data_IF_858696594834
#
_entry.id   IF_858696594834
#
_cell.length_a   1.000
_cell.length_b   1.000
_cell.length_c   1.000
_cell.angle_alpha   90.00
_cell.angle_beta   90.00
_cell.angle_gamma   90.00
#
_symmetry.space_group_name_H-M   'P 1'
#
loop_
_entity.id
_entity.type
_entity.pdbx_description
1 polymer ?
#
# COMPACT_ATOMS: atom_id res chain seq x y z
N UNK A 1 25.18 -0.97 12.78
CA UNK A 1 24.68 -0.66 11.13
C UNK A 1 25.71 -0.56 10.40
N UNK A 2 25.81 -1.16 9.32
CA UNK A 2 26.17 -1.87 8.19
C UNK A 2 25.40 -0.44 7.04
N UNK A 3 26.40 -0.04 6.38
CA UNK A 3 25.99 0.80 5.13
C UNK A 3 26.03 -0.17 3.72
N UNK A 4 24.79 -0.33 3.53
CA UNK A 4 24.93 -1.01 2.30
C UNK A 4 25.43 0.00 0.81
N UNK A 5 26.10 -0.62 0.00
CA UNK A 5 26.71 -0.08 -1.18
C UNK A 5 26.54 -0.76 -2.34
N UNK A 6 26.88 -0.25 -3.44
CA UNK A 6 27.05 -1.11 -5.05
C UNK A 6 28.12 -2.23 -4.39
N UNK A 7 29.10 -1.46 -3.88
CA UNK A 7 30.46 -2.25 -3.32
C UNK A 7 30.43 -3.34 -2.69
N UNK A 8 29.93 -3.32 -1.44
CA UNK A 8 29.86 -4.37 -0.63
C UNK A 8 28.53 -5.18 -0.53
N UNK A 9 27.62 -5.01 -0.83
CA UNK A 9 26.09 -5.47 -1.01
C UNK A 9 26.48 -7.41 -1.05
N UNK A 10 27.12 -7.72 -2.18
CA UNK A 10 27.53 -9.24 -2.50
C UNK A 10 28.10 -9.95 -1.69
N UNK A 11 29.34 -8.85 -1.24
CA UNK A 11 30.17 -9.61 0.51
C UNK A 11 28.89 -9.89 1.24
N UNK A 12 28.12 -9.23 1.74
CA UNK A 12 26.96 -8.81 2.74
C UNK A 12 26.06 -10.11 1.89
N UNK A 13 25.47 -10.20 1.10
CA UNK A 13 24.95 -10.88 0.76
C UNK A 13 25.55 -12.66 0.67
N UNK A 14 26.73 -13.30 0.71
CA UNK A 14 27.24 -14.17 0.35
C UNK A 14 27.43 -14.75 1.98
N UNK A 15 27.75 -13.82 2.78
CA UNK A 15 27.95 -13.81 4.04
C UNK A 15 26.08 -14.23 5.04
N UNK A 16 25.90 -13.58 4.46
CA UNK A 16 24.27 -13.73 5.56
C UNK A 16 23.31 -14.54 5.21
N UNK A 17 23.78 -14.89 3.78
CA UNK A 17 22.55 -15.58 2.70
C UNK A 17 23.53 -16.77 2.02
N UNK A 18 23.70 -17.76 2.44
CA UNK A 18 25.20 -18.39 1.41
C UNK A 18 24.18 -19.07 0.77
N UNK A 19 22.54 -19.47 1.03
CA UNK A 19 22.05 -20.25 0.10
C UNK A 19 21.62 -19.97 -1.18
N UNK A 20 21.58 -17.84 -1.45
CA UNK A 20 21.84 -17.62 -2.41
C UNK A 20 22.54 -17.48 -3.21
N UNK A 21 22.87 -18.44 -4.25
CA UNK A 21 24.21 -18.42 -5.13
C UNK A 21 24.18 -18.07 -6.10
N UNK A 22 24.78 -17.03 -6.04
CA UNK A 22 24.51 -15.68 -7.26
C UNK A 22 26.09 -16.07 -8.12
N UNK A 23 25.56 -16.37 -9.72
CA UNK A 23 26.32 -16.91 -10.63
C UNK A 23 26.54 -15.16 -11.49
N UNK A 24 28.39 -15.50 -11.18
CA UNK A 24 29.17 -14.27 -12.27
C UNK A 24 28.47 -14.27 -13.73
N UNK A 25 28.44 -13.27 -14.33
CA UNK A 25 28.97 -11.85 -13.85
C UNK A 25 27.33 -11.74 -12.86
N UNK A 26 27.78 -11.12 -11.62
CA UNK A 26 26.62 -10.51 -10.93
C UNK A 26 26.49 -8.97 -11.07
N UNK A 27 25.10 -8.41 -11.41
CA UNK A 27 25.06 -7.06 -11.75
C UNK A 27 24.31 -6.55 -10.76
N UNK A 28 24.89 -5.28 -9.84
CA UNK A 28 23.65 -4.23 -8.48
C UNK A 28 23.17 -3.32 -9.32
N UNK A 29 22.39 -2.68 -9.23
CA UNK A 29 21.70 -1.86 -9.63
C UNK A 29 21.26 -0.72 -8.71
N UNK A 30 20.66 0.51 -8.11
CA UNK A 30 19.79 0.93 -7.51
C UNK A 30 18.74 1.23 -7.67
N UNK A 31 17.34 1.44 -7.04
CA UNK A 31 16.51 1.52 -7.76
C UNK A 31 16.37 2.83 -7.74
N UNK A 32 15.53 3.78 -8.39
CA UNK A 32 15.12 5.18 -8.48
C UNK A 32 16.47 6.13 -8.82
N UNK A 33 17.46 5.54 -9.27
CA UNK A 33 18.77 6.34 -9.78
C UNK A 33 19.12 6.67 -11.16
N UNK A 34 18.25 6.17 -11.86
CA UNK A 34 18.30 6.12 -13.63
C UNK A 34 18.96 5.19 -14.08
N UNK A 35 19.67 4.46 -13.15
CA UNK A 35 20.64 2.97 -13.68
C UNK A 35 19.93 2.38 -14.34
N UNK A 36 18.32 1.83 -14.54
CA UNK A 36 17.64 1.16 -14.50
C UNK A 36 17.22 1.06 -16.08
N UNK A 37 17.36 1.82 -16.88
CA UNK A 37 16.35 2.41 -18.23
C UNK A 37 15.11 2.55 -17.86
N UNK A 38 14.29 2.96 -18.63
CA UNK A 38 13.28 3.46 -19.25
C UNK A 38 11.75 2.51 -18.64
N UNK A 39 12.64 1.35 -18.12
CA UNK A 39 11.59 -0.23 -18.07
C UNK A 39 11.42 -0.39 -16.81
N UNK A 40 12.56 0.56 -16.06
CA UNK A 40 12.62 0.09 -14.41
C UNK A 40 11.52 1.34 -13.85
N UNK A 41 10.20 0.83 -13.18
CA UNK A 41 9.54 1.96 -12.35
C UNK A 41 9.69 1.19 -11.57
N UNK A 42 9.99 2.49 -10.20
CA UNK A 42 10.23 2.23 -8.96
C UNK A 42 10.59 4.13 -8.44
N UNK A 43 9.63 4.20 -7.43
CA UNK A 43 10.05 5.55 -6.99
C UNK A 43 10.78 5.43 -5.83
N UNK A 44 11.81 4.56 -5.59
CA UNK A 44 12.55 4.81 -4.28
C UNK A 44 12.99 5.80 -3.33
N UNK A 45 11.89 6.53 -2.70
CA UNK A 45 12.20 7.52 -2.28
C UNK A 45 12.69 7.67 -0.69
N UNK A 46 12.39 7.05 -0.21
CA UNK A 46 12.47 6.56 0.94
C UNK A 46 13.29 6.00 1.37
N UNK A 47 13.72 4.56 1.01
CA UNK A 47 14.33 3.30 1.43
C UNK A 47 15.69 3.36 0.26
N UNK A 48 16.90 2.62 0.52
CA UNK A 48 18.14 2.19 -0.22
C UNK A 48 17.33 0.88 -0.80
N UNK A 49 17.03 0.61 -2.39
CA UNK A 49 16.35 -0.38 -2.66
C UNK A 49 17.30 -1.02 -4.26
N UNK A 50 18.56 -1.58 -3.99
CA UNK A 50 19.38 -2.32 -4.58
C UNK A 50 18.71 -3.59 -5.49
N UNK A 51 18.57 -3.90 -6.23
CA UNK A 51 18.53 -5.10 -7.52
C UNK A 51 19.83 -5.73 -7.49
N UNK A 52 19.93 -6.75 -7.41
CA UNK A 52 20.96 -7.92 -7.64
C UNK A 52 20.84 -8.58 -8.29
N UNK A 53 21.22 -9.00 -9.52
CA UNK A 53 20.66 -9.92 -10.55
C UNK A 53 21.79 -10.66 -11.25
N UNK A 54 22.06 -11.96 -11.55
CA UNK A 54 22.96 -13.18 -11.76
C UNK A 54 22.79 -13.13 -13.14
N UNK A 55 24.15 -13.95 -13.63
CA UNK A 55 23.84 -14.35 -15.40
C UNK A 55 22.67 -15.23 -15.81
N UNK A 56 22.47 -16.10 -14.78
CA UNK A 56 21.28 -17.16 -14.85
C UNK A 56 19.99 -16.00 -15.34
N UNK A 57 19.77 -14.77 -15.30
CA UNK A 57 19.00 -13.93 -14.57
C UNK A 57 17.62 -14.21 -13.52
N UNK A 58 18.39 -14.86 -12.68
CA UNK A 58 17.86 -14.68 -10.86
C UNK A 58 18.28 -13.60 -10.76
N UNK A 59 17.14 -13.00 -9.73
CA UNK A 59 17.36 -11.25 -9.06
C UNK A 59 16.36 -11.71 -8.02
N UNK A 60 17.02 -10.64 -6.76
CA UNK A 60 16.65 -10.31 -5.92
C UNK A 60 16.85 -8.75 -5.52
N UNK A 61 15.76 -8.38 -4.49
CA UNK A 61 15.47 -7.17 -3.97
C UNK A 61 15.96 -6.94 -2.63
N UNK A 62 16.90 -5.95 -2.10
CA UNK A 62 17.67 -5.90 -0.72
C UNK A 62 17.61 -4.35 -0.51
N UNK A 63 16.42 -4.26 0.33
CA UNK A 63 16.16 -2.92 0.82
C UNK A 63 16.29 -2.74 2.24
N UNK A 64 17.38 -1.18 2.22
CA UNK A 64 17.82 -1.22 4.02
C UNK A 64 16.99 0.07 3.96
N UNK A 65 16.57 0.41 5.05
CA UNK A 65 16.17 1.81 5.87
C UNK A 65 17.51 2.34 6.60
N UNK A 66 17.58 3.98 6.76
CA UNK A 66 18.18 4.57 7.38
C UNK A 66 17.59 5.50 8.46
N UNK A 67 18.24 6.34 9.32
CA UNK A 67 18.14 7.21 9.63
C UNK A 67 17.39 8.65 9.00
N UNK A 68 17.45 8.79 7.64
CA UNK A 68 17.01 9.83 6.77
C UNK A 68 16.81 9.01 5.64
N UNK A 69 15.39 9.64 4.81
CA UNK A 69 15.21 9.49 4.05
C UNK A 69 15.92 9.66 2.74
N UNK A 70 16.29 8.49 1.46
CA UNK A 70 17.07 8.72 0.88
C UNK A 70 17.24 10.20 0.33
N UNK A 71 15.58 10.59 -0.33
CA UNK A 71 15.80 11.99 -1.17
C UNK A 71 15.28 13.41 -0.74
N UNK A 72 14.81 13.17 0.96
CA UNK A 72 14.43 14.31 1.25
C UNK A 72 15.65 14.58 3.12
N UNK A 73 16.36 13.84 3.06
CA UNK A 73 16.87 14.32 4.28
C UNK A 73 16.05 14.12 5.47
N UNK A 74 14.61 14.31 5.81
CA UNK A 74 13.78 14.16 6.93
C UNK A 74 14.16 12.75 7.59
N UNK A 75 14.45 13.06 9.14
CA UNK A 75 14.71 12.10 9.87
C UNK A 75 13.52 11.09 10.30
N UNK A 76 13.95 9.79 9.97
CA UNK A 76 12.63 8.78 10.03
C UNK A 76 13.18 7.59 10.55
N UNK A 77 12.27 6.58 11.80
CA UNK A 77 13.55 5.25 12.20
C UNK A 77 13.29 4.60 11.06
N UNK A 78 14.69 3.87 11.37
CA UNK A 78 15.15 2.57 10.74
C UNK A 78 14.65 1.86 11.10
N UNK A 79 13.39 1.51 12.09
CA UNK A 79 13.09 0.68 12.58
C UNK A 79 11.63 -0.22 11.71
N UNK A 80 11.19 1.10 10.99
CA UNK A 80 10.12 0.89 10.00
C UNK A 80 10.33 -0.17 8.87
N UNK A 81 11.52 -0.75 8.87
CA UNK A 81 12.40 -1.71 7.93
C UNK A 81 12.22 -3.31 8.21
N UNK A 82 12.14 -3.11 10.01
CA UNK A 82 11.66 -4.12 10.82
C UNK A 82 10.15 -4.67 10.27
N UNK A 83 9.11 -3.82 11.02
CA UNK A 83 7.56 -3.57 10.51
C UNK A 83 7.46 -4.39 9.22
N UNK A 84 7.88 -3.84 8.54
CA UNK A 84 7.88 -4.61 6.96
C UNK A 84 7.98 -5.98 6.74
N UNK A 85 9.63 -6.41 7.04
CA UNK A 85 10.16 -7.60 6.68
C UNK A 85 8.97 -8.64 7.60
N UNK A 86 8.69 -8.09 9.09
CA UNK A 86 7.84 -8.80 9.93
C UNK A 86 6.67 -9.13 9.44
N UNK A 87 5.37 -8.18 9.17
CA UNK A 87 4.60 -7.90 8.34
C UNK A 87 4.60 -9.19 7.10
N UNK A 88 5.57 -8.98 6.55
CA UNK A 88 5.62 -9.55 4.97
C UNK A 88 6.01 -11.59 5.91
N UNK A 89 6.13 -11.34 6.62
CA UNK A 89 6.44 -13.17 7.21
C UNK A 89 5.36 -13.37 7.84
N UNK A 90 4.50 -12.43 8.26
CA UNK A 90 2.80 -13.05 8.85
C UNK A 90 2.12 -12.89 7.64
N UNK A 91 1.88 -12.07 6.62
CA UNK A 91 1.09 -12.25 5.67
C UNK A 91 1.55 -13.54 4.28
N UNK A 92 2.68 -13.60 4.81
CA UNK A 92 3.48 -15.06 3.45
C UNK A 92 2.67 -16.26 4.30
N UNK A 93 2.02 -16.34 5.49
CA UNK A 93 1.47 -17.48 6.40
C UNK A 93 0.18 -17.51 5.65
N UNK A 94 -0.39 -16.20 5.45
CA UNK A 94 -1.95 -16.24 5.06
C UNK A 94 -2.34 -16.29 3.75
N UNK A 95 -1.28 -15.65 3.02
CA UNK A 95 -1.62 -15.35 1.51
C UNK A 95 -0.16 -15.46 0.65
N UNK A 96 -0.09 -16.56 0.83
CA UNK A 96 2.04 -16.43 0.11
C UNK A 96 1.81 -16.73 -1.52
N UNK A 97 0.88 -16.58 -1.88
CA UNK A 97 0.62 -16.11 -3.31
C UNK A 97 0.71 -14.54 -3.94
N UNK A 98 0.30 -13.83 -2.78
CA UNK A 98 -0.02 -12.69 -3.18
C UNK A 98 1.67 -11.67 -2.60
N UNK A 99 2.34 -12.48 -1.69
CA UNK A 99 3.53 -11.92 -0.94
C UNK A 99 5.10 -11.95 -1.50
N UNK A 100 5.82 -11.17 -1.98
CA UNK A 100 7.04 -11.69 -2.12
C UNK A 100 7.62 -12.23 -1.30
N UNK A 101 8.60 -13.14 -1.66
CA UNK A 101 9.02 -14.80 -0.95
C UNK A 101 10.22 -13.62 0.07
N UNK A 102 10.52 -13.96 1.20
CA UNK A 102 11.47 -13.34 1.91
C UNK A 102 12.84 -14.30 2.09
N UNK A 103 13.33 -13.63 2.17
CA UNK A 103 14.90 -14.70 2.21
C UNK A 103 15.93 -13.97 3.64
N UNK A 104 15.80 -12.66 4.26
CA UNK A 104 16.73 -12.27 4.92
C UNK A 104 15.75 -11.23 5.62
N UNK A 105 16.10 -11.25 7.15
CA UNK A 105 15.53 -10.63 7.60
C UNK A 105 16.24 -9.83 8.62
N UNK A 106 17.14 -8.89 8.66
CA UNK A 106 18.27 -8.26 9.50
C UNK A 106 17.98 -7.44 10.45
N UNK A 107 17.21 -7.19 11.84
CA UNK A 107 17.18 -5.79 12.20
C UNK A 107 18.88 -5.36 12.89
N UNK A 108 19.60 -5.60 12.42
CA UNK A 108 20.89 -5.10 13.24
C UNK A 108 21.25 -4.01 12.44
N UNK A 109 21.40 -4.43 10.79
CA UNK A 109 21.23 -3.51 10.17
C UNK A 109 20.15 -2.93 9.16
N UNK A 110 19.30 -2.97 9.81
CA UNK A 110 17.82 -2.59 9.08
C UNK A 110 17.43 -3.19 7.67
N UNK A 111 18.07 -4.52 7.14
CA UNK A 111 18.23 -4.95 6.05
C UNK A 111 16.83 -5.82 6.18
N UNK A 112 16.93 -6.08 4.73
CA UNK A 112 16.00 -7.56 4.21
C UNK A 112 16.22 -7.59 3.07
N UNK A 113 16.29 -8.95 2.51
CA UNK A 113 16.30 -9.47 1.04
C UNK A 113 15.09 -10.01 0.89
N UNK A 114 13.87 -9.88 -0.41
CA UNK A 114 13.14 -10.34 -1.32
C UNK A 114 13.00 -10.47 -2.21
N UNK A 115 12.42 -11.41 -2.80
CA UNK A 115 11.44 -12.10 -4.32
C UNK A 115 11.89 -10.50 -4.81
N UNK A 116 12.63 -10.56 -6.26
CA UNK A 116 12.39 -9.69 -7.10
C UNK A 116 11.17 -9.88 -8.03
N UNK A 117 10.12 -8.96 -8.16
CA UNK A 117 8.68 -9.22 -8.80
C UNK A 117 8.69 -8.62 -10.17
N UNK A 118 9.98 -7.75 -10.89
CA UNK A 118 9.79 -6.88 -11.76
C UNK A 118 9.56 -7.77 -12.97
N UNK A 119 9.14 -9.20 -12.85
CA UNK A 119 8.81 -10.08 -14.04
C UNK A 119 7.36 -9.53 -14.02
N UNK A 120 6.42 -9.10 -13.05
CA UNK A 120 5.12 -8.37 -13.21
C UNK A 120 5.32 -7.21 -13.26
N UNK A 121 4.59 -6.01 -13.61
CA UNK A 121 4.26 -4.55 -14.18
C UNK A 121 3.71 -3.93 -12.66
N UNK A 122 4.47 -2.78 -12.40
CA UNK A 122 3.69 -1.64 -11.52
C UNK A 122 2.18 -1.42 -11.96
N UNK A 123 1.34 -1.46 -11.38
CA UNK A 123 -0.13 -1.51 -11.98
C UNK A 123 -0.18 0.02 -12.23
N UNK A 124 0.62 1.07 -11.34
CA UNK A 124 -0.16 2.49 -11.86
C UNK A 124 0.53 2.89 -12.77
N UNK A 125 1.95 2.54 -13.57
CA UNK A 125 1.73 2.89 -14.88
C UNK A 125 1.50 2.45 -15.73
N UNK A 126 0.86 1.40 -15.68
CA UNK A 126 0.39 0.62 -16.73
C UNK A 126 -1.29 1.22 -16.88
N UNK A 127 -1.50 1.29 -15.69
CA UNK A 127 -3.42 2.15 -15.80
C UNK A 127 -2.90 3.57 -16.82
N UNK A 128 -1.67 3.69 -16.44
CA UNK A 128 -1.47 5.19 -17.34
C UNK A 128 -1.51 4.93 -18.49
N UNK A 129 -1.02 3.69 -19.08
CA UNK A 129 -1.29 3.06 -20.45
C UNK A 129 -2.02 2.80 -20.68
N UNK A 130 -3.76 2.75 -20.46
CA UNK A 130 -5.11 1.70 -20.55
C UNK A 130 -4.40 0.72 -20.44
N UNK A 131 -3.77 -0.10 -19.85
CA UNK A 131 -3.94 -1.33 -19.60
C UNK A 131 -4.83 -1.60 -18.35
N UNK A 132 -5.87 -2.58 -18.88
CA UNK A 132 -6.84 -3.38 -17.94
C UNK A 132 -6.19 -4.79 -17.31
N UNK A 133 -6.54 -4.93 -16.22
CA UNK A 133 -6.42 -5.91 -15.17
C UNK A 133 -7.52 -6.81 -14.88
N UNK A 134 -7.59 -8.12 -15.43
CA UNK A 134 -9.26 -8.67 -15.32
C UNK A 134 -8.59 -8.93 -13.87
N UNK A 135 -8.35 -9.22 -13.07
CA UNK A 135 -7.93 -9.93 -11.89
C UNK A 135 -7.77 -9.08 -10.79
N UNK A 136 -7.04 -8.01 -11.13
CA UNK A 136 -6.57 -6.94 -9.91
C UNK A 136 -7.82 -6.75 -9.01
N UNK A 137 -9.40 -6.36 -9.19
CA UNK A 137 -10.10 -6.32 -8.11
C UNK A 137 -10.53 -7.47 -7.27
N UNK A 138 -10.20 -8.91 -7.83
CA UNK A 138 -10.51 -10.22 -7.36
C UNK A 138 -9.30 -10.44 -5.92
N UNK A 139 -7.81 -10.34 -7.27
CA UNK A 139 -6.63 -10.61 -6.57
C UNK A 139 -6.70 -9.88 -5.44
N UNK A 140 -6.92 -8.31 -5.13
CA UNK A 140 -6.23 -7.26 -4.02
C UNK A 140 -7.28 -7.44 -3.74
N UNK A 141 -8.85 -7.54 -3.76
CA UNK A 141 -9.82 -7.92 -2.74
C UNK A 141 -9.63 -9.01 -1.70
N UNK A 142 -9.29 -10.43 -2.34
CA UNK A 142 -8.91 -11.68 -1.29
C UNK A 142 -7.50 -11.28 -1.09
N UNK A 143 -6.24 -11.03 -1.01
CA UNK A 143 -5.16 -10.18 -0.23
C UNK A 143 -6.20 -9.15 1.17
N UNK A 144 -6.81 -8.06 0.66
CA UNK A 144 -6.82 -7.43 2.11
C UNK A 144 -7.86 -8.02 2.98
N UNK A 145 -8.93 -9.47 2.01
CA UNK A 145 -10.01 -9.69 2.93
C UNK A 145 -8.97 -10.71 3.68
N UNK A 146 -8.26 -11.45 3.72
CA UNK A 146 -7.84 -12.37 4.26
C UNK A 146 -6.49 -11.84 5.25
N UNK A 147 -5.58 -10.75 4.99
CA UNK A 147 -5.14 -10.22 5.85
C UNK A 147 -5.54 -9.81 6.57
N UNK A 148 -6.90 -8.65 6.91
CA UNK A 148 -7.98 -8.23 7.38
C UNK A 148 -8.46 -9.00 8.75
N UNK A 149 -8.54 -10.36 8.08
CA UNK A 149 -9.64 -11.25 8.64
C UNK A 149 -8.82 -11.81 9.76
N UNK A 150 -7.65 -12.46 9.34
CA UNK A 150 -6.40 -13.26 10.01
C UNK A 150 -6.37 -12.46 10.76
N UNK A 151 -6.02 -11.01 11.29
CA UNK A 151 -5.19 -10.59 11.72
C UNK A 151 -6.37 -8.96 12.70
N UNK A 152 -7.96 -10.22 12.99
CA UNK A 152 -8.73 -8.98 13.54
C UNK A 152 -8.89 -9.99 14.55
N UNK A 153 -9.88 -9.76 15.23
CA UNK A 153 -10.72 -9.92 17.01
C UNK A 153 -11.41 -11.15 16.80
N UNK A 154 -11.94 -11.15 15.37
CA UNK A 154 -12.85 -12.12 14.73
C UNK A 154 -12.23 -13.62 14.76
N UNK A 155 -10.88 -13.55 14.36
CA UNK A 155 -10.37 -14.54 14.70
C UNK A 155 -9.25 -15.22 15.52
N UNK A 156 -8.59 -13.93 15.86
CA UNK A 156 -7.32 -14.25 16.77
C UNK A 156 -8.41 -14.41 18.53
N UNK A 157 -7.48 -14.85 18.99
CA UNK A 157 -7.39 -14.97 20.66
C UNK A 157 -7.46 -13.47 21.21
N UNK A 158 -8.49 -13.10 21.56
CA UNK A 158 -8.27 -11.59 21.58
C UNK A 158 -6.94 -11.11 22.85
N UNK A 159 -6.53 -11.95 23.73
CA UNK A 159 -5.30 -11.53 24.29
C UNK A 159 -3.77 -11.74 22.87
N UNK A 160 -3.96 -12.55 22.15
CA UNK A 160 -2.66 -12.80 20.26
C UNK A 160 -3.34 -11.40 20.06
N UNK A 161 -4.56 -11.02 19.96
CA UNK A 161 -4.72 -9.64 18.84
C UNK A 161 -4.43 -8.61 19.16
N UNK A 162 -4.61 -8.43 20.85
CA UNK A 162 -3.92 -7.08 21.47
C UNK A 162 -2.24 -6.91 21.49
N UNK A 163 -1.79 -8.16 21.58
CA UNK A 163 -0.38 -8.14 21.97
C UNK A 163 0.14 -7.91 19.96
N UNK A 164 -0.50 -8.68 19.02
CA UNK A 164 -0.03 -8.21 17.93
C UNK A 164 -0.25 -6.78 17.51
N UNK A 165 -1.67 -5.68 17.95
CA UNK A 165 -1.74 -4.48 17.92
C UNK A 165 -0.60 -3.65 18.42
N UNK A 166 -0.70 -3.85 19.36
CA UNK A 166 0.92 -3.81 20.53
C UNK A 166 1.95 -3.88 19.88
N UNK A 167 2.61 -4.50 19.37
CA UNK A 167 3.75 -4.90 18.44
C UNK A 167 4.03 -4.12 16.90
N UNK A 168 2.81 -4.17 16.73
CA UNK A 168 2.72 -2.85 15.42
C UNK A 168 2.31 -1.73 15.67
N UNK A 169 2.08 -1.34 16.40
CA UNK A 169 2.09 0.09 17.19
C UNK A 169 2.48 1.18 16.12
N UNK A 170 3.90 0.80 15.55
CA UNK A 170 4.15 1.73 14.57
C UNK A 170 3.81 3.54 14.58
N UNK A 171 4.49 3.82 16.02
CA UNK A 171 3.58 5.27 16.18
C UNK A 171 4.04 6.26 14.89
N UNK A 172 5.66 6.27 14.37
CA UNK A 172 6.19 7.46 13.85
C UNK A 172 5.36 7.69 12.61
N UNK A 173 5.27 6.20 11.95
CA UNK A 173 4.34 6.55 10.18
C UNK A 173 2.90 6.31 10.50
N UNK A 174 2.53 5.62 12.03
CA UNK A 174 0.64 6.25 12.07
C UNK A 174 0.77 7.46 12.06
N UNK A 175 1.44 8.21 12.69
CA UNK A 175 1.26 9.96 13.28
C UNK A 175 1.64 10.71 11.90
N UNK A 176 2.77 9.99 10.74
CA UNK A 176 2.71 10.67 9.68
C UNK A 176 1.25 10.29 9.04
N UNK A 177 0.59 9.35 8.62
CA UNK A 177 -0.17 8.69 8.19
C UNK A 177 -1.51 9.80 8.48
N UNK A 178 -1.76 9.79 10.38
CA UNK A 178 -2.74 10.71 10.52
C UNK A 178 -3.09 12.13 10.33
N UNK A 179 -1.46 12.71 10.01
CA UNK A 179 -1.21 13.94 9.89
C UNK A 179 -1.50 14.28 8.22
N UNK A 180 -1.23 13.24 7.26
CA UNK A 180 -0.97 13.62 6.09
C UNK A 180 -2.34 13.43 5.46
N UNK A 181 -2.70 12.49 5.72
CA UNK A 181 -4.58 12.09 5.14
C UNK A 181 -5.49 13.32 5.65
N UNK A 182 -5.20 13.69 6.85
CA UNK A 182 -6.59 13.89 7.37
C UNK A 182 -6.35 15.91 8.18
N UNK A 183 -4.76 15.94 8.12
CA UNK A 183 -4.64 17.06 8.42
C UNK A 183 -3.93 17.97 7.76
N UNK A 184 -3.14 17.97 6.82
CA UNK A 184 -2.02 18.55 6.35
C UNK A 184 -2.91 19.40 4.95
N UNK A 185 -4.12 18.83 4.68
CA UNK A 185 -5.01 19.40 3.39
C UNK A 185 -5.22 20.69 3.93
N UNK A 186 -5.04 21.07 5.38
CA UNK A 186 -5.99 22.17 5.92
C UNK A 186 -4.34 23.62 6.76
N UNK A 187 -3.41 22.62 6.38
CA UNK A 187 -2.23 23.78 6.79
C UNK A 187 -1.02 24.09 6.18
N UNK A 188 -1.58 23.50 5.06
CA UNK A 188 -0.31 24.37 3.56
C UNK A 188 -1.48 25.43 2.71
N UNK A 189 -0.52 26.65 3.26
CA UNK A 189 -0.67 27.77 2.68
C UNK A 189 0.20 27.60 1.03
N UNK A 190 0.97 26.46 0.66
CA UNK A 190 1.51 26.29 -0.25
C UNK A 190 0.68 25.50 -1.37
N UNK A 191 -0.16 25.56 -2.35
CA UNK A 191 -0.62 24.75 -3.02
C UNK A 191 0.54 24.85 -4.77
N UNK A 192 0.73 23.86 -5.71
CA UNK A 192 1.16 24.07 -6.52
C UNK A 192 0.98 25.34 -7.14
N UNK A 193 1.60 26.06 -7.94
CA UNK A 193 1.46 27.03 -8.75
C UNK A 193 1.03 26.72 -9.94
N UNK A 194 1.84 25.66 -10.52
CA UNK A 194 1.78 25.16 -11.88
C UNK A 194 -0.21 24.94 -12.31
N UNK A 195 -0.75 24.56 -11.35
CA UNK A 195 -2.24 24.25 -11.40
C UNK A 195 -2.87 25.23 -11.09
N UNK A 196 -2.70 26.61 -11.22
CA UNK A 196 -2.85 27.78 -11.41
C UNK A 196 -4.39 28.26 -10.70
N UNK A 197 -4.68 29.99 -10.45
CA UNK A 197 -5.16 30.34 -9.38
C UNK A 197 -6.92 30.01 -9.70
N UNK A 198 -7.71 29.27 -10.37
CA UNK A 198 -8.79 28.72 -10.59
C UNK A 198 -8.73 27.12 -9.62
N UNK A 199 -7.90 26.40 -9.64
CA UNK A 199 -7.44 25.23 -9.16
C UNK A 199 -7.25 25.70 -7.68
N UNK A 200 -6.56 26.98 -7.24
CA UNK A 200 -6.35 27.11 -5.99
C UNK A 200 -7.61 27.71 -5.04
N UNK A 201 -8.85 28.46 -5.98
CA UNK A 201 -9.95 28.61 -5.52
C UNK A 201 -10.86 27.21 -5.10
N UNK A 202 -10.66 26.31 -5.84
CA UNK A 202 -11.33 24.94 -5.94
C UNK A 202 -10.75 24.87 -4.58
N UNK A 203 -9.52 24.11 -4.34
CA UNK A 203 -8.83 23.84 -3.04
C UNK A 203 -9.51 24.27 -2.11
N UNK A 204 -9.73 25.71 -2.14
CA UNK A 204 -9.98 26.61 -0.71
C UNK A 204 -11.41 26.56 -0.65
N UNK A 205 -12.13 26.07 -1.52
CA UNK A 205 -13.58 25.98 -1.43
C UNK A 205 -14.14 24.70 -0.76
N UNK A 206 -13.27 23.26 -0.71
CA UNK A 206 -13.23 22.33 -0.47
C UNK A 206 -12.69 22.78 1.13
N UNK A 207 -11.74 22.94 1.51
CA UNK A 207 -10.81 23.36 2.80
C UNK A 207 -11.50 24.13 3.49
N UNK A 208 -12.12 24.78 3.35
CA UNK A 208 -13.15 25.87 4.07
C UNK A 208 -14.30 25.21 4.40
N UNK A 209 -15.50 23.89 3.67
CA UNK A 209 -16.44 23.67 3.54
C UNK A 209 -16.60 23.68 5.16
N UNK A 210 -17.42 23.46 6.17
CA UNK A 210 -17.41 23.12 7.40
C UNK A 210 -18.16 21.95 7.55
N UNK A 211 -18.62 21.17 6.35
CA UNK A 211 -19.36 20.11 6.52
C UNK A 211 -18.22 18.91 6.38
N UNK A 212 -17.37 19.39 5.06
CA UNK A 212 -16.41 18.38 4.66
C UNK A 212 -15.63 18.03 6.00
N UNK A 213 -14.73 19.48 6.44
CA UNK A 213 -14.10 19.60 7.61
C UNK A 213 -14.69 18.45 8.43
N UNK A 214 -15.97 19.27 8.94
CA UNK A 214 -16.37 18.18 10.18
C UNK A 214 -16.79 16.50 9.70
N UNK A 215 -16.82 16.05 8.80
CA UNK A 215 -17.07 14.67 8.22
C UNK A 215 -15.23 14.12 8.47
N UNK A 216 -14.49 14.90 7.96
CA UNK A 216 -13.22 14.66 8.03
C UNK A 216 -12.86 14.65 9.35
N UNK A 217 -13.13 15.09 10.28
CA UNK A 217 -12.46 15.16 11.52
C UNK A 217 -13.25 13.48 12.51
N UNK A 218 -14.19 13.32 12.03
CA UNK A 218 -15.08 12.12 12.49
C UNK A 218 -14.52 11.27 11.56
N UNK A 219 -14.26 11.04 10.75
CA UNK A 219 -12.92 10.16 10.22
C UNK A 219 -12.32 10.16 10.31
N UNK A 220 -11.24 10.50 11.07
CA UNK A 220 -10.15 11.21 11.65
C UNK A 220 -10.16 10.21 13.02
N UNK A 221 -10.98 10.61 13.50
CA UNK A 221 -11.27 10.32 14.85
C UNK A 221 -11.76 8.85 15.33
N UNK A 222 -12.48 8.28 14.06
CA UNK A 222 -12.76 7.00 13.95
C UNK A 222 -11.06 5.66 13.06
N UNK A 223 -10.91 6.70 12.52
CA UNK A 223 -9.44 6.32 12.33
C UNK A 223 -8.24 5.95 13.60
N UNK A 224 -8.10 6.97 14.05
CA UNK A 224 -7.70 6.71 15.56
C UNK A 224 -7.63 6.04 16.45
N UNK A 225 -9.01 5.78 16.58
CA UNK A 225 -10.04 4.86 17.95
C UNK A 225 -9.91 3.64 17.38
N UNK A 226 -10.28 3.10 16.27
CA UNK A 226 -10.95 1.87 15.61
C UNK A 226 -9.57 1.10 15.14
N UNK A 227 -9.04 0.67 16.15
CA UNK A 227 -8.21 -1.06 15.74
C UNK A 227 -8.86 -2.00 15.34
N UNK A 228 -9.17 -2.46 14.30
CA UNK A 228 -9.77 -3.65 14.17
C UNK A 228 -9.00 -4.96 13.45
N UNK A 229 -8.00 -4.58 12.27
CA UNK A 229 -6.95 -5.32 12.13
C UNK A 229 -5.93 -4.61 11.85
N UNK A 230 -4.81 -5.30 11.33
CA UNK A 230 -3.62 -4.87 10.94
C UNK A 230 -3.50 -4.52 9.17
N UNK A 231 -3.64 -3.00 8.87
CA UNK A 231 -3.64 -2.46 7.55
C UNK A 231 -2.54 -2.82 6.85
N UNK A 232 -2.63 -2.51 5.63
CA UNK A 232 -1.30 -2.05 4.86
C UNK A 232 -0.83 -0.65 4.93
N UNK A 233 -1.88 -0.04 5.01
CA UNK A 233 -1.41 1.33 5.33
C UNK A 233 -1.32 2.57 4.03
N UNK A 234 -0.98 1.45 3.46
CA UNK A 234 0.15 2.36 2.02
C UNK A 234 -0.45 1.65 0.92
N UNK A 235 -1.73 0.89 0.80
CA UNK A 235 -2.22 0.23 -0.45
C UNK A 235 -2.80 0.87 -1.47
N UNK A 236 -1.81 1.35 -2.23
CA UNK A 236 -2.33 1.85 -3.88
C UNK A 236 -1.66 1.54 -5.05
N UNK A 237 -2.03 1.86 -6.26
CA UNK A 237 -1.27 1.34 -7.77
C UNK A 237 0.09 1.45 -7.52
N UNK A 238 0.86 1.76 -6.71
CA UNK A 238 2.45 1.98 -6.80
C UNK A 238 3.10 0.86 -6.22
N UNK A 239 2.21 0.07 -4.99
CA UNK A 239 2.46 -0.70 -4.32
C UNK A 239 2.13 -2.05 -4.85
N UNK A 240 1.39 -2.06 -6.03
CA UNK A 240 0.98 -3.03 -6.07
C UNK A 240 1.54 -3.79 -7.99
N UNK A 241 2.26 -5.08 -7.85
CA UNK A 241 3.00 -5.53 -9.23
C UNK A 241 1.62 -6.33 -9.66
N UNK A 242 1.56 -6.69 -10.90
CA UNK A 242 0.34 -7.48 -12.01
C UNK A 242 0.59 -7.18 -13.13
N UNK A 243 0.38 -8.96 -13.49
CA UNK A 243 -0.29 -9.42 -14.73
C UNK A 243 -1.51 -9.94 -14.87
N UNK A 244 -2.17 -10.34 -16.19
CA UNK A 244 -3.28 -10.39 -16.24
C UNK A 244 -3.61 -11.76 -15.61
N UNK A 245 -2.72 -12.31 -14.11
CA UNK A 245 -3.03 -13.59 -14.21
C UNK A 245 -2.63 -13.80 -12.66
N UNK A 246 -1.38 -12.73 -11.94
CA UNK A 246 -0.58 -12.80 -10.94
C UNK A 246 -0.75 -11.24 -10.32
N UNK A 247 -0.28 -11.75 -8.57
CA UNK A 247 -0.44 -9.85 -7.96
C UNK A 247 0.23 -10.19 -7.26
N UNK A 248 1.19 -9.11 -7.00
CA UNK A 248 2.08 -8.82 -5.95
C UNK A 248 1.81 -7.69 -4.91
N UNK A 249 1.87 -7.92 -3.47
CA UNK A 249 2.19 -6.38 -3.10
C UNK A 249 3.27 -6.27 -1.87
N UNK A 250 3.73 -5.26 -2.07
CA UNK A 250 5.20 -4.69 -1.27
C UNK A 250 4.60 -3.71 -0.40
N UNK A 251 5.63 -3.20 0.13
CA UNK A 251 6.11 -1.49 0.49
C UNK A 251 4.99 -2.05 1.88
N UNK A 252 5.13 -2.80 2.71
CA UNK A 252 3.89 -3.14 4.06
C UNK A 252 4.42 -1.88 5.28
N UNK A 253 5.33 -1.04 5.31
CA UNK A 253 6.31 -0.38 6.51
C UNK A 253 5.18 0.46 7.07
N UNK A 254 4.15 0.74 6.70
CA UNK A 254 3.25 1.58 6.89
C UNK A 254 2.20 0.41 7.94
N UNK A 255 2.43 -0.42 8.08
CA UNK A 255 1.98 -1.57 8.73
C UNK A 255 1.31 -0.95 10.13
N UNK A 256 -0.02 -0.86 10.50
CA UNK A 256 -0.12 -0.56 11.98
C UNK A 256 -1.78 -1.03 12.62
N UNK A 257 -2.33 -1.40 13.50
CA UNK A 257 -4.29 -1.26 13.81
C UNK A 257 -4.56 -0.09 13.62
N UNK A 258 -6.11 -0.68 12.39
CA UNK A 258 -6.74 0.30 12.14
C UNK A 258 -8.28 -0.02 11.98
N UNK A 259 -9.27 0.73 11.18
CA UNK A 259 -10.25 0.20 10.61
C UNK A 259 -9.66 -0.98 9.27
N UNK A 260 -11.02 -1.44 9.05
CA UNK A 260 -10.73 -2.30 7.88
C UNK A 260 -11.16 -1.52 6.81
N UNK A 261 -12.06 -0.75 6.82
CA UNK A 261 -12.63 0.10 5.44
C UNK A 261 -11.31 0.65 5.02
N UNK A 262 -9.98 1.08 5.56
CA UNK A 262 -8.80 2.15 5.33
C UNK A 262 -8.27 1.92 3.71
N UNK A 263 -7.74 0.73 3.98
CA UNK A 263 -6.98 0.16 2.63
C UNK A 263 -7.98 0.01 1.52
N UNK A 264 -9.40 -0.49 1.84
CA UNK A 264 -9.82 -0.75 0.42
C UNK A 264 -10.07 0.70 0.02
N UNK A 265 -10.41 2.08 1.22
CA UNK A 265 -10.80 3.44 1.24
C UNK A 265 -9.54 3.88 0.14
N UNK A 266 -8.48 3.29 0.29
CA UNK A 266 -7.27 3.96 -0.10
C UNK A 266 -6.69 3.61 -1.76
N UNK A 267 -7.12 2.10 -1.96
CA UNK A 267 -7.27 1.37 -3.42
C UNK A 267 -8.47 2.50 -3.99
N UNK A 268 -9.77 2.51 -3.93
CA UNK A 268 -10.75 3.22 -4.26
C UNK A 268 -10.29 4.63 -4.65
N UNK A 269 -9.54 5.27 -3.58
CA UNK A 269 -9.30 6.28 -4.00
C UNK A 269 -8.40 6.82 -5.27
N UNK A 270 -7.36 5.98 -5.57
CA UNK A 270 -6.71 5.72 -6.49
C UNK A 270 -7.44 5.39 -7.70
N UNK A 271 -8.14 4.15 -7.97
CA UNK A 271 -8.87 4.10 -8.90
C UNK A 271 -9.82 5.31 -9.92
N UNK A 272 -10.59 6.04 -8.64
CA UNK A 272 -10.72 7.49 -8.63
C UNK A 272 -10.52 8.38 -9.43
N UNK A 273 -8.85 8.31 -9.22
CA UNK A 273 -8.02 9.19 -9.68
C UNK A 273 -7.41 8.89 -10.97
N UNK A 274 -7.26 8.01 -11.16
CA UNK A 274 -7.26 7.30 -12.67
C UNK A 274 -8.42 7.20 -13.33
N UNK A 275 -9.43 6.93 -12.70
CA UNK A 275 -10.96 7.16 -13.87
C UNK A 275 -11.00 9.18 -13.99
N UNK A 276 -10.61 9.89 -13.16
CA UNK A 276 -10.77 11.17 -13.39
C UNK A 276 -9.50 11.76 -14.37
N UNK A 277 -8.33 10.97 -14.77
CA UNK A 277 -7.15 11.38 -15.29
C UNK A 277 -7.66 10.36 -16.42
N UNK A 278 -8.50 9.70 -16.90
CA UNK A 278 -8.66 8.91 -18.16
C UNK A 278 -9.68 9.68 -18.76
N UNK A 279 -10.58 10.15 -17.94
CA UNK A 279 -11.67 11.42 -19.14
C UNK A 279 -10.96 12.26 -19.24
N UNK A 280 -9.81 12.89 -19.08
CA UNK A 280 -9.45 14.03 -19.58
C UNK A 280 -8.08 13.98 -20.38
N UNK A 281 -7.23 12.68 -20.65
CA UNK A 281 -6.07 12.30 -20.73
C UNK A 281 -6.34 11.51 -22.53
N UNK A 282 -5.47 11.98 -23.65
CA UNK A 282 -5.55 11.63 -24.90
C UNK A 282 -6.07 10.04 -24.96
N UNK A 283 -7.17 9.69 -25.67
CA UNK A 283 -7.08 8.35 -26.12
C UNK A 283 -7.60 7.68 -28.02
N UNK A 284 -7.28 6.87 -28.35
CA UNK A 284 -7.33 6.71 -29.83
C UNK A 284 -8.76 7.12 -30.32
N UNK A 285 -9.52 6.74 -29.77
CA UNK A 285 -11.19 7.09 -29.70
C UNK A 285 -11.60 7.51 -28.64
N UNK A 286 -13.06 8.10 -28.57
CA UNK A 286 -13.69 8.79 -27.80
C UNK A 286 -14.86 7.15 -27.29
N UNK A 287 -14.57 6.61 -27.64
CA UNK A 287 -15.25 4.66 -27.39
C UNK A 287 -14.22 3.98 -26.30
N UNK A 288 -13.08 3.80 -26.73
CA UNK A 288 -11.97 3.65 -25.90
C UNK A 288 -11.80 4.14 -24.83
N UNK A 289 -11.76 5.52 -24.40
CA UNK A 289 -11.82 6.52 -23.49
C UNK A 289 -12.92 6.04 -22.56
N UNK A 290 -14.16 5.67 -22.91
CA UNK A 290 -15.39 5.33 -22.07
C UNK A 290 -15.36 4.33 -21.63
N UNK A 291 -14.91 3.07 -22.60
CA UNK A 291 -14.88 1.70 -22.28
C UNK A 291 -13.68 1.61 -20.54
N UNK A 292 -12.65 2.20 -21.15
CA UNK A 292 -11.32 2.35 -19.87
C UNK A 292 -11.99 3.23 -19.03
N UNK A 293 -12.51 3.90 -18.47
CA UNK A 293 -13.63 4.62 -17.69
C UNK A 293 -14.50 3.77 -16.99
N UNK A 294 -15.41 3.25 -17.46
CA UNK A 294 -16.57 2.29 -17.49
C UNK A 294 -15.97 1.27 -16.50
N UNK A 295 -14.17 0.61 -16.84
CA UNK A 295 -13.61 -0.26 -16.60
C UNK A 295 -13.31 -0.11 -15.12
N UNK A 296 -12.83 0.84 -15.27
CA UNK A 296 -12.35 1.99 -13.71
C UNK A 296 -13.81 2.16 -12.94
N UNK A 297 -14.81 2.31 -13.01
CA UNK A 297 -15.89 2.14 -11.97
C UNK A 297 -16.19 0.77 -11.82
N UNK A 298 -16.40 0.01 -12.53
CA UNK A 298 -16.38 -1.33 -12.46
C UNK A 298 -15.55 -1.86 -11.20
N UNK A 299 -14.08 -1.89 -11.24
CA UNK A 299 -13.41 -2.19 -10.39
C UNK A 299 -13.52 -1.62 -9.34
N UNK A 300 -14.47 -0.62 -8.61
CA UNK A 300 -14.68 0.02 -7.53
C UNK A 300 -15.42 -1.15 -6.78
N UNK A 301 -16.71 -1.00 -7.68
CA UNK A 301 -17.66 -2.02 -7.40
C UNK A 301 -17.11 -3.50 -7.00
N UNK A 302 -16.64 -4.14 -8.25
CA UNK A 302 -16.15 -5.47 -7.84
C UNK A 302 -15.10 -5.67 -6.94
N UNK A 303 -13.98 -4.38 -6.53
CA UNK A 303 -13.04 -4.12 -5.05
C UNK A 303 -13.99 -4.92 -3.91
N UNK A 304 -14.82 -4.00 -3.66
CA UNK A 304 -16.11 -4.14 -2.43
C UNK A 304 -16.57 -5.28 -2.36
N UNK A 305 -17.09 -5.17 -3.51
CA UNK A 305 -18.01 -7.26 -3.56
C UNK A 305 -17.20 -8.27 -3.08
N UNK A 306 -16.32 -8.63 -3.84
CA UNK A 306 -15.36 -9.41 -3.41
C UNK A 306 -15.03 -9.25 -2.26
N UNK A 307 -14.00 -8.27 -1.40
CA UNK A 307 -13.99 -8.17 -0.23
C UNK A 307 -14.77 -8.33 0.65
N UNK A 308 -16.05 -8.16 0.57
CA UNK A 308 -16.72 -8.53 1.14
C UNK A 308 -17.49 -10.27 1.58
N UNK A 309 -17.58 -10.54 -0.23
CA UNK A 309 -17.64 -11.99 -0.07
C UNK A 309 -16.55 -12.75 0.57
N UNK A 310 -15.09 -12.73 0.23
CA UNK A 310 -14.11 -13.45 0.74
C UNK A 310 -14.01 -13.37 2.32
N UNK A 311 -13.98 -12.02 2.85
CA UNK A 311 -14.49 -12.25 3.95
C UNK A 311 -15.68 -12.55 5.02
N UNK A 312 -16.46 -13.09 4.39
CA UNK A 312 -17.72 -13.50 4.82
C UNK A 312 -17.43 -14.98 4.75
N UNK A 313 -17.25 -15.36 3.41
CA UNK A 313 -16.36 -17.25 3.31
C UNK A 313 -15.38 -17.48 4.57
N UNK A 314 -14.14 -16.54 4.98
CA UNK A 314 -13.32 -16.42 5.97
C UNK A 314 -14.19 -16.57 7.27
N UNK A 315 -15.33 -15.45 7.83
CA UNK A 315 -16.01 -15.39 8.66
C UNK A 315 -17.11 -16.75 8.96
N UNK A 316 -17.83 -17.56 7.98
CA UNK A 316 -17.93 -18.38 7.83
C UNK A 316 -17.74 -19.72 8.27
N UNK A 317 -16.07 -19.61 8.26
CA UNK A 317 -15.15 -21.05 7.97
C UNK A 317 -14.44 -20.95 9.53
N UNK A 318 -14.09 -20.03 9.85
CA UNK A 318 -13.01 -19.64 10.96
C UNK A 318 -13.19 -18.49 12.32
N UNK A 319 -14.57 -17.69 12.05
CA UNK A 319 -14.53 -16.82 12.94
C UNK A 319 -15.00 -17.64 13.97
N UNK A 320 -14.84 -17.05 15.34
CA UNK A 320 -14.91 -17.39 16.70
C UNK A 320 -16.69 -17.51 16.68
N UNK A 321 -17.42 -18.66 17.19
CA UNK A 321 -18.60 -19.02 17.58
C UNK A 321 -19.83 -17.42 17.87
N UNK A 322 -19.08 -16.84 18.86
CA UNK A 322 -19.90 -15.91 19.08
C UNK A 322 -20.56 -14.95 18.33
N UNK A 323 -19.41 -14.31 17.55
CA UNK A 323 -19.49 -13.90 15.90
C UNK A 323 -20.63 -14.39 15.24
N UNK A 324 -20.33 -15.64 14.69
CA UNK A 324 -21.16 -16.43 14.04
C UNK A 324 -22.70 -16.17 14.20
N UNK A 325 -22.97 -16.66 15.40
CA UNK A 325 -24.55 -16.74 15.88
C UNK A 325 -25.41 -15.42 15.40
N UNK A 326 -24.55 -14.61 15.92
CA UNK A 326 -25.29 -12.85 15.85
C UNK A 326 -25.47 -12.44 14.86
N UNK A 327 -26.94 -12.75 14.84
CA UNK A 327 -27.34 -12.60 13.58
C UNK A 327 -27.33 -11.19 13.11
N UNK A 328 -27.57 -10.51 12.02
CA UNK A 328 -27.20 -9.28 11.17
C UNK A 328 -26.41 -8.65 11.45
N UNK A 329 -25.18 -8.71 12.24
CA UNK A 329 -23.80 -8.48 13.08
C UNK A 329 -22.54 -8.36 11.32
N UNK A 330 -22.28 -9.04 10.86
CA UNK A 330 -21.91 -9.46 9.55
C UNK A 330 -22.25 -8.54 8.69
N UNK A 331 -23.83 -8.49 8.37
CA UNK A 331 -23.84 -7.54 7.63
C UNK A 331 -23.95 -6.24 7.62
N UNK A 332 -24.46 -5.80 9.28
CA UNK A 332 -24.28 -4.59 9.37
C UNK A 332 -22.53 -3.90 9.32
N UNK A 333 -21.46 -4.82 9.58
CA UNK A 333 -20.25 -5.01 9.84
C UNK A 333 -19.79 -4.32 8.21
N UNK A 334 -20.21 -5.15 6.93
CA UNK A 334 -20.23 -4.58 5.65
C UNK A 334 -20.64 -3.48 5.60
N UNK A 335 -21.38 -2.89 5.98
CA UNK A 335 -22.41 -1.73 5.34
C UNK A 335 -21.86 -0.71 6.28
N UNK A 336 -20.42 -0.80 7.21
CA UNK A 336 -19.99 -0.06 7.95
C UNK A 336 -18.82 0.54 7.30
N UNK A 337 -18.17 -0.93 6.79
CA UNK A 337 -16.76 -1.09 6.15
C UNK A 337 -17.14 -0.13 4.70
N UNK A 338 -18.44 -0.15 3.83
CA UNK A 338 -18.78 0.53 3.04
C UNK A 338 -18.90 1.93 2.98
N UNK A 339 -19.30 2.53 4.23
CA UNK A 339 -19.42 4.27 4.53
C UNK A 339 -18.14 4.27 4.52
N UNK A 340 -17.74 4.06 5.28
CA UNK A 340 -16.38 4.64 5.85
C UNK A 340 -15.52 4.72 4.62
N UNK A 341 -15.31 2.97 4.16
CA UNK A 341 -14.14 3.04 2.60
C UNK A 341 -14.29 4.31 1.43
N UNK A 342 -15.72 4.77 1.21
CA UNK A 342 -15.88 6.13 0.98
C UNK A 342 -15.56 7.11 1.32
N UNK A 343 -15.61 7.43 2.63
CA UNK A 343 -15.15 8.74 3.22
C UNK A 343 -13.68 8.42 3.38
N UNK A 344 -12.65 7.25 3.61
CA UNK A 344 -11.55 7.51 3.63
C UNK A 344 -10.98 7.63 2.22
N UNK A 345 -11.52 7.19 1.25
CA UNK A 345 -11.20 7.16 -0.08
C UNK A 345 -11.33 8.90 -0.22
N UNK A 346 -12.03 9.70 -0.16
CA UNK A 346 -12.43 10.83 -0.18
C UNK A 346 -11.17 11.75 0.75
N UNK A 347 -10.84 11.28 1.64
CA UNK A 347 -10.04 12.40 2.47
C UNK A 347 -8.45 11.72 1.67
N UNK A 348 -8.40 10.78 1.25
CA UNK A 348 -6.98 10.19 0.57
C UNK A 348 -6.61 11.35 -0.54
N UNK A 349 -8.21 11.53 -1.69
CA UNK A 349 -8.09 12.10 -2.67
C UNK A 349 -7.98 13.74 -2.30
N UNK A 350 -8.54 13.70 -1.21
CA UNK A 350 -8.51 15.52 -0.75
C UNK A 350 -7.02 16.03 -0.44
N UNK A 351 -6.26 14.63 0.13
CA UNK A 351 -4.89 14.97 0.79
C UNK A 351 -3.97 14.96 -0.78
N UNK A 352 -3.88 14.47 -1.52
CA UNK A 352 -3.60 14.39 -3.07
C UNK A 352 -3.51 15.76 -4.19
N UNK A 353 -5.14 16.39 -3.54
CA UNK A 353 -5.58 17.41 -4.17
C UNK A 353 -4.86 18.80 -3.77
N UNK A 354 -5.40 18.98 -2.36
CA UNK A 354 -5.54 20.13 -2.07
C UNK A 354 -4.40 19.96 -0.51
N UNK A 355 -3.71 19.13 -0.35
CA UNK A 355 -2.22 19.11 0.76
C UNK A 355 -1.13 19.22 0.11
N UNK A 356 -0.30 19.26 0.70
CA UNK A 356 1.18 19.56 0.74
C UNK A 356 1.50 17.72 -0.32
N UNK A 357 1.64 18.10 -1.63
CA UNK A 357 2.11 17.15 -2.56
C UNK A 357 3.21 16.72 -2.36
N UNK A 358 4.28 16.76 -1.28
CA UNK A 358 5.09 16.21 -0.88
C UNK A 358 5.36 15.30 0.19
N UNK A 359 4.10 15.06 0.35
CA UNK A 359 3.99 13.87 1.25
C UNK A 359 4.09 12.58 0.70
#
# INVERSE_FOLDING_TARGET
MIILTKENILSYIKEHVPSLQLKEPVKVSMIGEGDLGEDVEGDGYCNYVFRVSDADGYSYIVKQSTEHLKRRGRALTPTRNRFEYEIMELRAKIVPQYVPALYLGDPENNVFIMEDVSNLKLIRFQMNKNHLFPKLAKQGAQYLAATHFYTSEFYLPTEEYRKLLAHFMNAELRVIMENGIFLNIFGADQYDPACGPKFEEYCKSIRFDPNLEFQRYKLRHLFMSKSETLIHGDFHTSNIFADDTHLKVIDMEYTFGAPFSYDLGFIIANIISQACSAAVRPFDTETHRKNYVAYLISLIEMLYTYYIQFFFEYWEKDAKLEYKITNGYKESLALDILRECFGFAACVNFSRICGDMDT
#
